data_IF_580626880929
#
_entry.id   IF_580626880929
#
_cell.length_a   1.000
_cell.length_b   1.000
_cell.length_c   1.000
_cell.angle_alpha   90.00
_cell.angle_beta   90.00
_cell.angle_gamma   90.00
#
_symmetry.space_group_name_H-M   'P 1'
#
loop_
_entity.id
_entity.type
_entity.pdbx_description
1 polymer ?
#
# COMPACT_ATOMS: atom_id res chain seq x y z
N UNK A 1 7.27 -4.94 7.55
CA UNK A 1 7.99 -3.51 6.52
C UNK A 1 6.93 -2.39 5.69
N UNK A 2 7.35 -1.76 6.10
CA UNK A 2 6.83 -0.02 5.95
C UNK A 2 6.67 -0.23 4.17
N UNK A 3 5.90 0.45 3.51
CA UNK A 3 5.95 0.82 2.36
C UNK A 3 6.94 1.19 1.90
N UNK A 4 7.32 2.36 2.79
CA UNK A 4 8.50 3.42 2.59
C UNK A 4 10.22 3.15 2.76
N UNK A 5 9.81 2.07 3.69
CA UNK A 5 11.54 1.26 4.22
C UNK A 5 11.64 0.17 2.59
N UNK A 6 10.61 -0.48 2.47
CA UNK A 6 10.92 -0.99 0.80
C UNK A 6 11.88 -0.03 -0.38
N UNK A 7 10.63 0.99 -0.35
CA UNK A 7 10.85 2.22 -1.23
C UNK A 7 12.25 3.07 -1.13
N UNK A 8 12.82 2.33 0.11
CA UNK A 8 14.66 2.95 0.45
C UNK A 8 15.52 2.10 0.45
N UNK A 9 14.83 0.45 0.35
CA UNK A 9 15.64 -0.50 0.25
C UNK A 9 16.21 -1.13 -0.98
N UNK A 10 14.83 -0.88 -1.91
CA UNK A 10 15.31 -0.62 -3.36
C UNK A 10 15.70 0.17 -4.64
N UNK A 11 15.34 1.49 -3.76
CA UNK A 11 15.81 2.91 -4.42
C UNK A 11 14.64 3.50 -5.45
N UNK A 12 13.35 2.76 -5.06
CA UNK A 12 12.36 3.26 -5.45
C UNK A 12 11.86 4.70 -5.59
N UNK A 13 11.22 5.32 -6.45
CA UNK A 13 10.26 6.44 -6.88
C UNK A 13 8.92 6.18 -5.87
N UNK A 14 8.66 7.27 -5.71
CA UNK A 14 6.86 6.63 -5.17
C UNK A 14 6.09 6.38 -6.46
N UNK A 15 6.19 7.08 -7.98
CA UNK A 15 5.35 5.93 -9.12
C UNK A 15 5.84 4.73 -9.04
N UNK A 16 7.22 4.28 -8.99
CA UNK A 16 7.60 2.52 -8.97
C UNK A 16 6.65 2.10 -7.64
N UNK A 17 6.79 2.62 -6.46
CA UNK A 17 5.93 2.40 -5.62
C UNK A 17 4.38 2.07 -5.77
N UNK A 18 3.93 3.07 -6.45
CA UNK A 18 2.38 3.42 -6.37
C UNK A 18 2.09 2.43 -7.47
N UNK A 19 2.98 1.78 -8.32
CA UNK A 19 2.80 0.60 -9.52
C UNK A 19 2.93 -0.42 -8.77
N UNK A 20 4.00 -0.92 -8.31
CA UNK A 20 3.64 -2.21 -7.15
C UNK A 20 2.32 -2.15 -6.43
N UNK A 21 2.54 -1.46 -5.68
CA UNK A 21 1.14 -1.66 -4.95
C UNK A 21 -0.21 -1.56 -5.76
N UNK A 22 -0.12 -1.09 -6.89
CA UNK A 22 -1.42 -1.08 -7.89
C UNK A 22 -1.70 0.43 -6.98
N UNK A 23 -1.77 1.48 -6.47
CA UNK A 23 -2.38 2.92 -5.63
C UNK A 23 -1.88 3.75 -6.42
N UNK A 24 -2.90 4.82 -6.49
CA UNK A 24 -2.06 6.79 -6.95
C UNK A 24 -0.54 6.63 -6.69
N UNK A 25 0.33 7.45 -7.14
CA UNK A 25 1.36 8.18 -6.51
C UNK A 25 1.01 9.05 -5.87
N UNK A 26 -0.19 9.67 -5.18
CA UNK A 26 -0.12 10.64 -4.20
C UNK A 26 -0.74 9.59 -3.00
N UNK A 27 -0.90 8.90 -2.99
CA UNK A 27 -1.72 7.75 -2.17
C UNK A 27 -0.22 7.01 -1.56
N UNK A 28 0.56 7.15 -2.43
CA UNK A 28 2.09 6.54 -2.19
C UNK A 28 3.21 7.17 -1.46
N UNK A 29 2.95 8.64 -2.14
CA UNK A 29 3.49 9.81 -1.12
C UNK A 29 3.07 10.28 0.49
N UNK A 30 1.34 9.46 0.70
CA UNK A 30 1.22 9.79 1.64
C UNK A 30 1.53 8.78 2.68
N UNK A 31 2.12 8.12 2.43
CA UNK A 31 3.31 6.84 3.43
C UNK A 31 4.29 7.55 4.04
N UNK A 32 4.94 8.43 2.96
CA UNK A 32 5.81 9.08 3.93
C UNK A 32 5.59 9.83 4.88
N UNK A 33 4.48 10.81 4.77
CA UNK A 33 4.04 11.45 5.97
C UNK A 33 3.58 10.53 7.04
N UNK A 34 3.19 9.70 6.89
CA UNK A 34 2.47 8.98 8.01
C UNK A 34 3.15 8.97 9.06
N UNK A 35 4.37 8.94 9.36
CA UNK A 35 4.99 8.73 10.27
C UNK A 35 5.16 10.18 11.22
N UNK A 36 4.70 11.51 10.68
CA UNK A 36 4.77 12.80 11.13
C UNK A 36 2.91 12.94 11.37
N UNK A 37 2.08 12.17 10.70
CA UNK A 37 0.71 12.25 10.78
C UNK A 37 -0.08 11.78 12.18
N UNK A 38 0.81 11.81 13.13
CA UNK A 38 0.43 11.73 14.46
C UNK A 38 -1.23 11.64 14.86
N UNK A 39 -1.62 12.60 14.33
CA UNK A 39 -2.83 13.34 14.57
C UNK A 39 -4.24 13.45 13.74
N UNK A 40 -3.52 12.37 12.00
CA UNK A 40 -4.92 12.71 11.68
C UNK A 40 -5.69 11.24 11.69
N UNK A 41 -6.65 11.25 12.29
CA UNK A 41 -7.72 10.00 12.84
C UNK A 41 -8.02 9.41 10.70
N UNK A 42 -7.42 8.46 10.41
CA UNK A 42 -8.12 7.51 9.56
C UNK A 42 -7.36 6.18 9.74
N UNK A 43 -7.77 5.49 10.65
CA UNK A 43 -6.90 3.91 10.21
C UNK A 43 -7.81 3.01 9.84
N UNK A 44 -8.85 2.91 9.06
CA UNK A 44 -9.19 2.47 8.75
C UNK A 44 -9.28 1.92 7.21
N UNK A 45 -9.24 2.87 6.31
CA UNK A 45 -9.69 2.55 4.78
C UNK A 45 -8.45 1.97 4.03
N UNK A 46 -7.07 2.34 4.34
CA UNK A 46 -6.05 1.91 3.51
C UNK A 46 -5.86 0.35 3.98
N UNK A 47 -6.76 0.02 5.32
CA UNK A 47 -6.40 -1.49 5.74
C UNK A 47 -7.58 -2.03 4.90
N UNK A 48 -8.81 -1.57 5.33
CA UNK A 48 -9.43 -2.27 4.46
C UNK A 48 -9.52 -2.86 3.19
N UNK A 49 -8.88 -1.94 2.54
CA UNK A 49 -8.39 -1.97 0.75
C UNK A 49 -7.49 -2.65 0.28
N UNK A 50 -6.45 -3.11 1.62
CA UNK A 50 -5.64 -3.92 1.38
C UNK A 50 -6.09 -5.29 1.47
N UNK A 51 -6.61 -5.64 2.58
CA UNK A 51 -7.64 -6.86 3.02
C UNK A 51 -8.85 -7.62 2.03
N UNK A 52 -9.14 -6.47 1.15
CA UNK A 52 -10.32 -6.68 -0.29
C UNK A 52 -9.31 -6.82 -1.28
N UNK A 53 -7.98 -6.38 -1.75
CA UNK A 53 -7.22 -7.07 -2.62
C UNK A 53 -6.65 -8.69 -1.97
N UNK A 54 -6.40 -8.80 -0.69
CA UNK A 54 -5.51 -10.01 -0.52
C UNK A 54 -6.86 -11.34 -0.60
N UNK A 55 -8.25 -10.98 -0.13
CA UNK A 55 -9.51 -11.81 -0.76
C UNK A 55 -9.74 -11.84 -1.96
N UNK A 56 -9.61 -11.08 -3.17
CA UNK A 56 -9.67 -11.18 -4.41
C UNK A 56 -8.58 -12.26 -4.97
N UNK A 57 -7.51 -11.88 -4.43
CA UNK A 57 -6.53 -12.92 -5.02
C UNK A 57 -6.35 -13.93 -4.80
N UNK A 58 -6.96 -14.49 -3.50
CA UNK A 58 -6.86 -15.90 -2.59
C UNK A 58 -8.06 -16.72 -3.37
N UNK A 59 -8.83 -15.97 -3.41
CA UNK A 59 -10.18 -16.25 -4.32
C UNK A 59 -10.27 -16.64 -5.94
N UNK A 60 -9.33 -16.12 -6.73
CA UNK A 60 -8.94 -16.14 -7.90
C UNK A 60 -7.96 -17.34 -7.70
N UNK A 61 -7.24 -17.22 -7.07
CA UNK A 61 -6.06 -18.78 -7.06
C UNK A 61 -6.86 -19.80 -7.00
N UNK A 62 -7.97 -19.78 -5.80
CA UNK A 62 -8.93 -21.31 -5.44
C UNK A 62 -9.91 -21.47 -6.42
N UNK A 63 -10.10 -20.29 -7.69
CA UNK A 63 -10.99 -20.76 -8.92
C UNK A 63 -10.44 -21.21 -10.28
N UNK A 64 -8.74 -21.19 -9.85
CA UNK A 64 -7.61 -21.91 -10.66
C UNK A 64 -7.37 -23.30 -10.54
N UNK A 65 -7.64 -23.28 -9.17
CA UNK A 65 -6.90 -24.51 -8.83
C UNK A 65 -8.39 -26.49 -8.61
#
# INVERSE_FOLDING_TARGET
>A
MHPIELMRKYGWSYHELAVQFGVSEVEARRWAFRKTASNYRNPPLMAYKLAERIDKELSNLSALA
#
